data_IF_967926837664
#
_entry.id   IF_967926837664
#
_cell.length_a   1.000
_cell.length_b   1.000
_cell.length_c   1.000
_cell.angle_alpha   90.00
_cell.angle_beta   90.00
_cell.angle_gamma   90.00
#
_symmetry.space_group_name_H-M   'P 1'
#
loop_
_entity.id
_entity.type
_entity.pdbx_description
1 polymer ?
#
# COMPACT_ATOMS: atom_id res chain seq x y z
N UNK A 1 -20.05 -1.09 -5.38
CA UNK A 1 -19.18 -0.13 -5.27
C UNK A 1 -18.01 -0.47 -4.41
N UNK A 2 -16.74 -0.84 -4.86
CA UNK A 2 -15.95 -1.35 -3.66
C UNK A 2 -15.18 -0.07 -3.08
N UNK A 3 -15.37 -0.21 -1.68
CA UNK A 3 -14.48 0.85 -0.89
C UNK A 3 -13.06 0.27 -1.13
N UNK A 4 -12.25 0.75 -1.48
CA UNK A 4 -10.59 0.62 -0.54
C UNK A 4 -10.76 0.92 0.45
N UNK A 5 -10.39 -0.04 0.90
CA UNK A 5 -10.15 0.23 2.81
C UNK A 5 -8.71 0.87 2.90
N UNK A 6 -8.85 1.90 2.95
CA UNK A 6 -7.53 2.62 3.17
C UNK A 6 -6.87 2.31 4.76
N UNK A 7 -7.38 1.16 5.50
CA UNK A 7 -6.37 0.61 6.44
C UNK A 7 -5.49 -0.16 5.95
N UNK A 8 -6.27 -0.83 4.91
CA UNK A 8 -5.12 -2.12 4.20
C UNK A 8 -4.03 -1.16 3.66
N UNK A 9 -4.57 -0.07 2.79
CA UNK A 9 -3.62 0.87 2.03
C UNK A 9 -2.54 1.23 3.03
N UNK A 10 -2.92 1.93 3.97
CA UNK A 10 -1.74 2.80 5.26
C UNK A 10 -1.09 0.82 6.04
N UNK A 11 -1.51 -0.06 6.21
CA UNK A 11 -0.76 -0.97 6.36
C UNK A 11 0.67 -1.45 5.35
N UNK A 12 -0.19 -0.95 3.87
CA UNK A 12 0.96 -1.96 2.97
C UNK A 12 1.74 -0.92 2.67
N UNK A 13 1.84 0.43 2.92
CA UNK A 13 2.60 1.38 2.60
C UNK A 13 3.22 1.58 4.00
N UNK A 14 3.40 1.21 4.83
CA UNK A 14 4.43 0.99 5.86
C UNK A 14 5.25 -0.21 5.86
N UNK A 15 4.69 -1.28 5.61
CA UNK A 15 5.39 -2.64 5.49
C UNK A 15 6.38 -1.96 4.14
N UNK A 16 6.24 -1.69 3.16
CA UNK A 16 6.37 -1.17 2.20
C UNK A 16 7.72 -0.50 2.32
N UNK A 17 7.36 0.49 2.73
CA UNK A 17 8.65 1.32 3.24
C UNK A 17 9.49 1.07 4.39
N UNK A 18 8.81 0.45 5.27
CA UNK A 18 9.95 -0.24 6.33
C UNK A 18 10.74 -1.61 5.33
N UNK A 19 10.61 -2.25 4.35
CA UNK A 19 11.18 -3.03 3.51
C UNK A 19 12.24 -2.28 2.99
N UNK A 20 11.47 -0.89 2.15
CA UNK A 20 12.53 -0.56 1.83
C UNK A 20 14.03 0.05 2.02
N UNK A 21 13.77 0.72 3.20
CA UNK A 21 14.50 1.56 4.52
C UNK A 21 15.27 0.62 5.22
N UNK A 22 15.16 -0.46 5.28
CA UNK A 22 15.52 -1.47 5.87
C UNK A 22 16.89 -1.97 4.66
N UNK A 23 16.65 -2.21 3.34
CA UNK A 23 17.50 -2.13 2.48
C UNK A 23 18.07 -0.79 1.92
N UNK A 24 18.21 0.27 3.03
CA UNK A 24 18.90 1.62 2.23
C UNK A 24 18.16 2.47 1.09
N UNK A 25 16.95 2.12 0.72
CA UNK A 25 16.81 1.97 -0.83
C UNK A 25 15.55 3.12 -0.34
N UNK A 26 15.73 4.26 -1.28
CA UNK A 26 14.37 5.20 -1.57
C UNK A 26 13.72 4.77 -2.50
N UNK A 27 12.28 4.87 -1.72
CA UNK A 27 11.07 4.51 -2.77
C UNK A 27 10.48 5.95 -3.34
N UNK A 28 10.01 5.74 -4.28
CA UNK A 28 9.30 6.94 -5.05
C UNK A 28 7.30 6.26 -4.83
N UNK A 29 6.47 7.50 -4.92
CA UNK A 29 5.26 7.40 -4.99
C UNK A 29 4.56 6.26 -5.82
N UNK A 30 5.23 6.68 -6.83
CA UNK A 30 5.21 5.73 -8.13
C UNK A 30 5.25 4.60 -8.29
N UNK A 31 6.52 3.99 -7.43
CA UNK A 31 7.05 2.63 -7.45
C UNK A 31 6.10 2.25 -6.43
N UNK A 32 5.88 2.95 -5.10
CA UNK A 32 4.90 2.72 -4.16
C UNK A 32 3.34 2.42 -4.26
N UNK A 33 3.00 3.14 -5.46
CA UNK A 33 1.85 2.61 -6.23
C UNK A 33 1.23 1.71 -6.52
N UNK A 34 2.69 0.95 -7.81
CA UNK A 34 2.72 -0.19 -8.16
C UNK A 34 2.98 -1.49 -7.55
N UNK A 35 4.17 -1.12 -6.16
CA UNK A 35 4.41 -1.93 -5.36
C UNK A 35 2.91 -2.53 -4.63
N UNK A 36 2.00 -1.27 -4.39
CA UNK A 36 0.42 -2.06 -3.59
C UNK A 36 -0.43 -2.21 -4.11
N UNK A 37 -0.31 -2.24 -6.04
CA UNK A 37 -1.48 -1.98 -6.89
C UNK A 37 -3.22 -1.63 -6.76
N UNK A 38 -2.22 -0.08 -6.48
CA UNK A 38 -3.84 1.14 -6.13
C UNK A 38 -3.09 2.12 -6.69
N UNK A 39 -4.14 2.93 -7.31
CA UNK A 39 -3.92 4.41 -7.63
C UNK A 39 -3.01 5.13 -7.31
N UNK A 40 -2.11 5.99 -7.42
CA UNK A 40 -1.40 6.89 -7.46
C UNK A 40 -1.84 7.91 -6.11
N UNK A 41 -2.98 8.22 -6.79
CA UNK A 41 -3.62 9.64 -5.79
C UNK A 41 -4.20 8.79 -4.31
N UNK A 42 -4.76 7.61 -4.47
CA UNK A 42 -5.16 7.13 -3.31
C UNK A 42 -4.03 6.95 -1.80
N UNK A 43 -2.63 6.46 -2.94
CA UNK A 43 -1.25 5.94 -2.01
C UNK A 43 -1.07 7.45 -1.30
N UNK A 44 -1.01 8.07 -2.23
CA UNK A 44 -0.97 10.37 -2.03
C UNK A 44 -1.34 10.33 -0.69
N UNK A 45 -3.43 10.18 -0.71
CA UNK A 45 -4.39 10.60 0.47
C UNK A 45 -3.62 10.09 1.54
N UNK A 46 -3.30 9.07 1.41
CA UNK A 46 -2.81 8.00 3.13
C UNK A 46 -1.26 8.26 3.04
N UNK A 47 -0.44 8.70 2.62
CA UNK A 47 0.82 8.74 2.61
C UNK A 47 0.74 10.40 3.36
N UNK A 48 -0.24 11.18 2.57
CA UNK A 48 -0.34 12.25 3.84
C UNK A 48 -1.39 12.61 4.84
N UNK A 49 -1.87 11.42 5.39
CA UNK A 49 -2.75 11.15 6.60
C UNK A 49 -1.62 10.85 7.27
N UNK A 50 -1.07 9.61 6.86
CA UNK A 50 0.45 9.37 7.81
C UNK A 50 1.30 10.44 7.93
N UNK A 51 1.47 11.29 7.33
CA UNK A 51 2.37 12.26 7.31
C UNK A 51 1.82 13.34 8.70
N UNK A 52 0.78 13.38 8.55
CA UNK A 52 0.55 14.10 9.55
C UNK A 52 0.09 13.78 11.01
N UNK A 53 0.15 12.43 11.10
CA UNK A 53 0.06 11.49 12.05
C UNK A 53 1.47 11.31 12.56
N UNK A 54 2.43 11.68 12.13
CA UNK A 54 3.92 11.83 11.93
C UNK A 54 4.47 10.09 11.86
N UNK A 55 3.76 9.47 11.33
CA UNK A 55 4.30 8.04 11.02
C UNK A 55 5.26 7.68 9.58
N UNK A 56 4.81 8.74 8.85
CA UNK A 56 6.03 8.86 7.68
C UNK A 56 6.40 10.33 7.40
N UNK A 57 7.50 10.30 6.84
CA UNK A 57 7.77 12.03 6.00
C UNK A 57 7.74 11.69 5.00
N UNK A 58 6.82 12.33 4.64
CA UNK A 58 6.39 11.97 3.09
C UNK A 58 6.94 13.09 2.22
N UNK A 59 8.16 14.04 2.50
CA UNK A 59 9.38 14.44 1.90
C UNK A 59 10.09 13.27 1.27
N UNK A 60 10.46 12.51 2.59
CA UNK A 60 11.75 11.59 2.25
C UNK A 60 11.43 10.58 2.00
N UNK A 61 9.79 10.26 1.70
CA UNK A 61 9.21 8.92 1.56
C UNK A 61 10.05 8.06 2.71
N UNK A 62 10.22 8.12 4.14
CA UNK A 62 10.95 7.31 4.94
C UNK A 62 9.94 7.14 6.09
N UNK A 63 9.94 5.97 6.61
CA UNK A 63 9.09 6.33 8.00
C UNK A 63 9.92 6.94 8.81
N UNK A 64 9.10 7.69 10.15
CA UNK A 64 9.46 7.79 11.60
C UNK A 64 9.50 6.92 12.45
N UNK A 65 10.59 6.73 13.74
CA UNK A 65 10.22 6.03 14.20
C UNK A 65 9.20 5.65 14.93
N UNK A 66 7.95 5.87 15.07
CA UNK A 66 7.14 5.75 15.49
C UNK A 66 6.16 4.80 14.32
N UNK A 67 6.17 5.23 12.85
CA UNK A 67 5.94 4.29 12.11
C UNK A 67 6.75 3.34 11.50
N UNK A 68 7.76 2.96 11.94
CA UNK A 68 8.88 1.88 12.15
C UNK A 68 8.53 0.66 13.08
N UNK A 69 7.65 1.57 14.17
CA UNK A 69 7.52 0.38 15.24
C UNK A 69 6.30 0.02 14.51
N UNK A 70 5.20 0.72 14.32
CA UNK A 70 3.84 0.26 13.74
C UNK A 70 3.99 -0.57 12.74
N UNK A 71 5.28 -0.33 11.52
CA UNK A 71 5.53 -1.69 10.50
C UNK A 71 6.35 -2.80 11.23
N UNK A 72 6.82 -2.71 12.23
CA UNK A 72 7.53 -4.11 12.34
C UNK A 72 6.09 -4.59 13.34
N UNK A 73 5.38 -4.46 14.45
CA UNK A 73 4.10 -5.15 14.86
C UNK A 73 3.72 -5.38 13.39
N UNK A 74 3.36 -5.21 12.29
CA UNK A 74 2.55 -5.88 11.57
C UNK A 74 2.85 -6.76 10.83
N UNK A 75 4.10 -7.28 10.94
CA UNK A 75 5.27 -7.92 10.54
C UNK A 75 4.69 -9.78 10.11
N UNK A 76 3.53 -10.00 11.18
CA UNK A 76 2.72 -11.13 10.63
C UNK A 76 1.08 -10.95 10.51
N UNK A 77 1.23 -9.72 9.58
CA UNK A 77 -0.29 -9.39 9.06
C UNK A 77 -0.16 -9.45 7.62
N UNK A 78 -0.45 -10.81 7.05
CA UNK A 78 -0.62 -10.80 5.45
C UNK A 78 -2.03 -10.23 4.86
N UNK A 79 -2.10 -9.81 3.95
CA UNK A 79 -3.53 -9.38 3.58
C UNK A 79 -4.32 -10.55 3.18
N UNK A 80 -5.29 -10.42 2.96
CA UNK A 80 -6.42 -11.45 2.41
C UNK A 80 -6.38 -10.98 0.83
N UNK A 81 -6.17 -12.29 0.05
CA UNK A 81 -6.14 -11.65 -1.39
C UNK A 81 -7.71 -11.23 -1.89
N UNK A 82 -7.20 -9.76 -2.90
CA UNK A 82 -8.30 -8.99 -3.34
C UNK A 82 -9.23 -9.74 -4.49
N UNK A 83 -10.05 -10.54 -4.39
CA UNK A 83 -10.73 -10.86 -5.57
C UNK A 83 -11.18 -10.93 -6.38
N UNK A 84 -9.90 -10.86 -7.59
CA UNK A 84 -10.17 -10.67 -8.67
C UNK A 84 -11.65 -11.01 -9.74
N UNK A 85 -12.61 -9.99 -9.61
CA UNK A 85 -13.48 -10.74 -10.72
C UNK A 85 -12.77 -11.02 -11.57
N UNK A 86 -13.28 -12.09 -12.05
CA UNK A 86 -13.19 -13.22 -13.18
C UNK A 86 -13.64 -12.78 -14.39
N UNK A 87 -12.58 -12.26 -15.52
CA UNK A 87 -13.16 -11.91 -16.62
C UNK A 87 -14.00 -12.65 -17.28
N UNK A 88 -15.45 -11.73 -17.62
CA UNK A 88 -16.82 -13.10 -18.22
C UNK A 88 -16.12 -13.83 -18.93
N UNK A 89 -16.71 -15.07 -18.63
CA UNK A 89 -16.70 -16.49 -19.85
C UNK A 89 -17.50 -16.30 -20.91
N UNK A 90 -17.23 -15.42 -21.85
CA UNK A 90 -17.98 -15.31 -23.37
C UNK A 90 -18.27 -16.62 -23.96
N UNK A 91 -19.38 -17.60 -23.25
CA UNK A 91 -20.04 -18.80 -24.12
C UNK A 91 -20.14 -18.18 -25.28
N UNK A 92 -19.72 -17.86 -26.31
CA UNK A 92 -20.12 -18.48 -27.43
C UNK A 92 -20.83 -19.74 -28.10
N UNK A 93 -21.92 -19.84 -27.72
CA UNK A 93 -23.08 -20.60 -28.24
C UNK A 93 -22.96 -20.86 -29.74
N UNK A 94 -22.36 -21.56 -30.18
CA UNK A 94 -22.42 -22.00 -31.72
C UNK A 94 -23.37 -22.42 -32.10
N UNK A 95 -23.70 -21.74 -33.18
CA UNK A 95 -25.60 -22.26 -33.73
C UNK A 95 -24.99 -22.77 -35.51
#
# INVERSE_FOLDING_TARGET
MYVLDRKAIAAHVLRHLAGAQARGRLVRLDELACEVGVRRADVREVVSRLHAEGHVDAQRMKLTMTGLVLAASMQDSTLRAVRNEATPTVHAKVA
#
